data_IF_506188099256
#
_entry.id   IF_506188099256
#
_cell.length_a   1.000
_cell.length_b   1.000
_cell.length_c   1.000
_cell.angle_alpha   90.00
_cell.angle_beta   90.00
_cell.angle_gamma   90.00
#
_symmetry.space_group_name_H-M   'P 1'
#
loop_
_entity.id
_entity.type
_entity.pdbx_description
1 polymer ?
#
# COMPACT_ATOMS: atom_id res chain seq x y z
N UNK A 1 15.66 -45.05 -57.95
CA UNK A 1 15.33 -44.93 -56.56
C UNK A 1 14.78 -43.24 -56.86
N UNK A 2 13.91 -42.81 -57.31
CA UNK A 2 13.16 -41.13 -57.09
C UNK A 2 12.49 -41.22 -56.15
N UNK A 3 13.12 -40.27 -55.19
CA UNK A 3 12.03 -40.28 -53.68
C UNK A 3 11.38 -39.19 -54.15
N UNK A 4 9.40 -39.13 -54.40
CA UNK A 4 9.15 -37.72 -54.64
C UNK A 4 8.95 -36.68 -53.73
N UNK A 5 9.34 -35.98 -54.28
CA UNK A 5 9.74 -34.25 -53.75
C UNK A 5 8.25 -33.90 -52.86
N UNK A 6 7.68 -33.78 -52.06
CA UNK A 6 6.71 -33.15 -51.07
C UNK A 6 6.47 -31.65 -51.92
N UNK A 7 5.76 -31.64 -52.68
CA UNK A 7 5.24 -29.93 -53.26
C UNK A 7 5.30 -29.01 -51.70
N UNK A 8 6.08 -27.87 -51.94
CA UNK A 8 5.97 -27.16 -51.58
C UNK A 8 4.81 -26.20 -51.18
N UNK A 9 4.21 -26.23 -50.50
CA UNK A 9 2.55 -25.60 -50.68
C UNK A 9 3.14 -24.27 -50.09
N UNK A 10 2.87 -23.25 -50.66
CA UNK A 10 3.22 -21.73 -50.78
C UNK A 10 1.75 -21.32 -50.30
N UNK A 11 2.22 -20.39 -48.92
CA UNK A 11 1.26 -19.72 -48.38
C UNK A 11 0.38 -18.88 -49.39
N UNK A 12 -0.76 -18.68 -49.36
CA UNK A 12 -1.54 -18.27 -49.91
C UNK A 12 -1.95 -16.70 -49.44
N UNK A 13 -2.31 -15.41 -50.10
CA UNK A 13 -2.10 -14.39 -49.72
C UNK A 13 -3.39 -14.09 -48.83
N UNK A 14 -4.27 -14.81 -49.12
CA UNK A 14 -5.49 -14.87 -47.83
C UNK A 14 -5.06 -15.41 -46.61
N UNK A 15 -4.48 -16.80 -46.45
CA UNK A 15 -3.94 -17.33 -45.46
C UNK A 15 -2.81 -16.70 -44.77
N UNK A 16 -1.84 -15.85 -45.08
CA UNK A 16 -1.14 -14.83 -44.33
C UNK A 16 -1.90 -13.85 -43.81
N UNK A 17 -2.95 -13.29 -44.26
CA UNK A 17 -4.09 -11.88 -43.99
C UNK A 17 -4.67 -12.77 -42.69
N UNK A 18 -4.68 -14.01 -42.69
CA UNK A 18 -5.70 -14.80 -41.80
C UNK A 18 -5.07 -14.74 -40.64
N UNK A 19 -3.33 -15.39 -40.84
CA UNK A 19 -2.39 -15.44 -39.80
C UNK A 19 -1.82 -14.31 -39.40
N UNK A 20 -2.26 -13.24 -40.35
CA UNK A 20 -1.52 -11.80 -39.08
C UNK A 20 -2.86 -11.68 -38.30
N UNK A 21 -3.86 -11.46 -38.96
CA UNK A 21 -5.33 -10.82 -38.07
C UNK A 21 -5.20 -12.00 -36.71
N UNK A 22 -4.87 -13.18 -36.41
CA UNK A 22 -5.13 -14.20 -35.73
C UNK A 22 -3.86 -14.38 -34.85
N UNK A 23 -2.48 -13.44 -35.47
CA UNK A 23 -1.90 -13.25 -34.25
C UNK A 23 -1.82 -11.64 -34.11
N UNK A 24 -2.32 -10.76 -34.23
CA UNK A 24 -2.54 -9.48 -33.93
C UNK A 24 -3.62 -8.95 -32.89
N UNK A 25 -4.65 -10.25 -33.13
CA UNK A 25 -5.79 -10.29 -31.75
C UNK A 25 -5.13 -11.48 -30.53
N UNK A 26 -4.36 -12.30 -31.23
CA UNK A 26 -3.27 -13.30 -29.67
C UNK A 26 -3.05 -12.34 -29.10
N UNK A 27 -2.11 -11.43 -30.09
CA UNK A 27 -0.87 -10.18 -29.19
C UNK A 27 -1.76 -8.85 -27.99
N UNK A 28 -2.84 -8.81 -29.24
CA UNK A 28 -3.86 -7.78 -28.15
C UNK A 28 -4.47 -8.25 -26.53
N UNK A 29 -4.49 -9.61 -26.44
CA UNK A 29 -5.11 -10.45 -25.80
C UNK A 29 -4.33 -10.47 -24.84
N UNK A 30 -3.06 -10.86 -24.95
CA UNK A 30 -1.47 -10.91 -24.15
C UNK A 30 -1.05 -9.62 -23.16
N UNK A 31 -1.70 -9.05 -24.42
CA UNK A 31 -0.89 -7.12 -23.87
C UNK A 31 -2.06 -7.13 -22.73
N UNK A 32 -3.68 -7.09 -22.75
CA UNK A 32 -4.51 -7.04 -21.86
C UNK A 32 -4.10 -7.41 -20.74
N UNK A 33 -3.88 -9.33 -20.80
CA UNK A 33 -3.78 -9.34 -19.66
C UNK A 33 -2.27 -9.16 -18.52
N UNK A 34 -1.67 -8.84 -19.65
CA UNK A 34 -0.21 -7.95 -19.05
C UNK A 34 -0.51 -6.56 -18.36
N UNK A 35 -1.04 -5.84 -18.60
CA UNK A 35 -2.13 -4.87 -18.16
C UNK A 35 -2.49 -4.59 -16.87
N UNK A 36 -3.48 -6.22 -16.43
CA UNK A 36 -4.31 -6.20 -15.45
C UNK A 36 -3.49 -7.07 -14.41
N UNK A 37 -2.73 -7.46 -14.99
CA UNK A 37 -1.37 -8.06 -14.37
C UNK A 37 -0.68 -6.84 -13.60
N UNK A 38 -0.11 -5.57 -14.11
CA UNK A 38 0.71 -4.60 -13.53
C UNK A 38 -0.59 -4.04 -12.76
N UNK A 39 -1.56 -3.66 -12.49
CA UNK A 39 -2.56 -2.86 -12.35
C UNK A 39 -2.95 -3.48 -10.71
N UNK A 40 -3.00 -4.98 -10.62
CA UNK A 40 -3.18 -6.33 -9.58
C UNK A 40 -1.77 -5.81 -8.35
N UNK A 41 -1.01 -6.45 -9.60
CA UNK A 41 0.33 -6.10 -8.63
C UNK A 41 0.79 -4.66 -7.99
N UNK A 42 0.21 -3.51 -8.71
CA UNK A 42 0.51 -2.47 -7.84
C UNK A 42 -0.68 -1.93 -6.77
N UNK A 43 -1.59 -2.67 -7.15
CA UNK A 43 -2.75 -2.49 -5.75
C UNK A 43 -2.04 -3.35 -4.58
N UNK A 44 -1.76 -5.15 -4.60
CA UNK A 44 -1.44 -5.57 -3.75
C UNK A 44 -0.33 -5.16 -3.02
N UNK A 45 0.94 -3.90 -3.35
CA UNK A 45 1.84 -3.76 -2.96
C UNK A 45 1.56 -2.36 -2.42
N UNK A 46 0.54 -1.76 -2.69
CA UNK A 46 0.12 -0.65 -1.68
C UNK A 46 -0.62 -1.34 -0.80
N UNK A 47 -1.48 -2.46 -0.92
CA UNK A 47 -2.55 -2.84 0.36
C UNK A 47 -1.15 -3.46 1.13
N UNK A 48 -0.09 -3.87 0.97
CA UNK A 48 0.71 -4.71 1.90
C UNK A 48 1.41 -3.60 2.90
N UNK A 49 1.89 -2.47 1.85
CA UNK A 49 2.50 -1.67 2.29
C UNK A 49 1.88 -0.53 3.34
N UNK A 50 0.60 0.06 2.70
CA UNK A 50 -0.11 -0.18 4.04
C UNK A 50 -0.68 -0.80 5.40
N UNK A 51 -0.61 -2.08 5.12
CA UNK A 51 -0.51 -2.72 5.84
C UNK A 51 0.76 -2.92 7.11
N UNK A 52 1.34 -2.79 7.00
CA UNK A 52 3.08 -3.01 7.09
C UNK A 52 3.11 -1.39 8.06
N UNK A 53 3.31 -0.55 7.17
CA UNK A 53 2.99 0.89 8.20
C UNK A 53 1.98 1.09 9.24
N UNK A 54 0.59 0.49 8.75
CA UNK A 54 -0.07 0.66 10.15
C UNK A 54 0.64 -0.38 11.18
N UNK A 55 0.89 -1.49 10.95
CA UNK A 55 1.46 -2.63 12.07
C UNK A 55 2.65 -1.95 12.86
N UNK A 56 3.86 -1.45 12.11
CA UNK A 56 4.67 -0.84 12.77
C UNK A 56 3.80 0.41 13.69
N UNK A 57 3.72 1.13 13.27
CA UNK A 57 2.72 2.75 13.64
C UNK A 57 2.44 1.62 15.55
N UNK A 58 1.64 0.58 15.09
CA UNK A 58 1.13 -0.22 16.21
C UNK A 58 2.12 -0.71 17.34
N UNK A 59 3.03 -1.55 16.44
CA UNK A 59 4.72 -1.82 17.29
C UNK A 59 5.41 -0.61 18.08
N UNK A 60 5.19 0.82 17.45
CA UNK A 60 5.73 1.83 18.20
C UNK A 60 4.30 2.37 19.08
N UNK A 61 3.60 2.17 19.74
CA UNK A 61 2.72 2.24 20.44
C UNK A 61 2.86 1.57 21.58
N UNK A 62 2.97 -0.27 21.00
CA UNK A 62 3.04 -0.66 21.96
C UNK A 62 4.62 -0.77 22.81
N UNK A 63 5.45 -0.46 22.23
CA UNK A 63 6.95 -0.19 22.70
C UNK A 63 6.88 0.86 23.79
N UNK A 64 5.92 1.97 23.58
CA UNK A 64 5.86 3.16 24.16
C UNK A 64 4.51 2.82 25.38
N UNK A 65 4.19 1.80 25.66
CA UNK A 65 2.99 1.45 26.54
C UNK A 65 2.45 1.93 27.73
N UNK A 66 3.78 2.26 28.37
CA UNK A 66 3.02 3.23 29.34
C UNK A 66 2.33 5.17 29.14
N UNK A 67 3.16 5.01 28.39
CA UNK A 67 3.00 6.48 27.28
C UNK A 67 1.94 5.97 26.21
N UNK A 68 1.42 5.32 26.05
CA UNK A 68 -0.01 5.16 24.92
C UNK A 68 -0.71 5.92 24.30
N UNK A 69 -0.93 6.68 25.62
CA UNK A 69 -2.46 7.95 25.74
C UNK A 69 -1.97 9.19 25.01
N UNK A 70 -0.18 8.80 24.86
CA UNK A 70 0.23 10.27 24.66
C UNK A 70 0.08 10.58 22.31
N UNK A 71 -0.06 9.04 22.10
CA UNK A 71 -0.10 8.83 20.64
C UNK A 71 -1.35 9.63 20.61
N UNK A 72 -2.17 9.80 20.87
CA UNK A 72 -3.78 10.08 20.47
C UNK A 72 -3.76 11.38 19.86
N UNK A 73 -4.24 11.23 18.45
CA UNK A 73 -4.34 12.59 17.68
C UNK A 73 -3.46 12.62 16.54
N UNK A 74 -2.30 11.84 17.06
CA UNK A 74 -0.83 12.00 15.87
C UNK A 74 -1.29 11.80 14.81
N UNK A 75 -1.23 12.84 13.63
CA UNK A 75 -1.98 12.23 12.40
C UNK A 75 -0.40 12.97 11.29
N UNK A 76 -0.58 12.38 9.52
CA UNK A 76 0.20 12.58 9.02
C UNK A 76 -1.06 13.21 7.41
N UNK A 77 -0.48 14.09 7.27
CA UNK A 77 -0.74 14.74 6.18
C UNK A 77 -0.54 14.01 4.93
N UNK A 78 -1.76 13.73 3.60
CA UNK A 78 -1.31 13.59 2.25
C UNK A 78 -0.29 14.23 1.88
N UNK A 79 0.18 15.63 2.27
CA UNK A 79 1.08 16.29 1.63
C UNK A 79 2.74 16.02 3.09
N UNK A 80 2.66 14.89 3.79
CA UNK A 80 3.95 14.94 4.61
C UNK A 80 3.60 15.56 6.04
N UNK A 81 2.89 16.44 6.22
CA UNK A 81 3.32 17.49 7.60
C UNK A 81 2.53 16.04 8.50
N UNK A 82 3.24 16.35 9.42
CA UNK A 82 3.36 15.35 10.63
C UNK A 82 2.77 16.26 12.00
N UNK A 83 1.87 15.75 12.53
CA UNK A 83 0.87 16.34 13.28
C UNK A 83 1.33 15.43 14.61
N UNK A 84 2.03 15.87 15.75
CA UNK A 84 2.33 15.71 16.73
C UNK A 84 1.15 16.17 18.53
N UNK A 85 0.89 15.42 18.88
CA UNK A 85 -0.18 15.70 20.14
C UNK A 85 0.37 16.40 21.50
N UNK A 86 0.21 17.69 21.26
CA UNK A 86 0.85 18.44 22.91
C UNK A 86 1.26 17.79 24.18
N UNK A 87 0.69 16.55 24.18
CA UNK A 87 1.40 15.55 25.32
C UNK A 87 1.91 14.92 24.92
N UNK A 88 2.78 14.64 23.95
CA UNK A 88 3.63 13.80 23.43
C UNK A 88 4.71 14.30 24.46
N UNK A 89 5.60 12.99 24.76
CA UNK A 89 7.23 13.71 25.35
C UNK A 89 8.37 13.02 24.27
N UNK A 90 9.29 13.27 24.20
CA UNK A 90 10.14 13.51 23.53
C UNK A 90 10.12 12.01 22.80
N UNK A 91 10.21 11.08 23.50
CA UNK A 91 10.00 9.70 22.96
C UNK A 91 9.13 9.52 21.75
N UNK A 92 7.96 9.77 22.26
CA UNK A 92 6.72 9.72 21.48
C UNK A 92 6.61 10.14 20.38
N UNK A 93 6.50 11.65 20.47
CA UNK A 93 7.43 12.96 19.45
C UNK A 93 8.01 11.77 18.38
N UNK A 94 9.20 11.37 18.28
CA UNK A 94 10.45 10.48 17.71
C UNK A 94 9.92 9.33 17.53
N UNK A 95 9.18 8.80 17.62
CA UNK A 95 8.19 7.92 17.18
C UNK A 95 7.01 8.27 16.27
N UNK A 96 6.77 8.95 16.63
CA UNK A 96 5.45 9.21 15.22
C UNK A 96 6.23 10.30 14.33
N UNK A 97 8.00 10.67 14.37
CA UNK A 97 8.43 10.96 13.41
C UNK A 97 8.87 10.01 12.42
N UNK A 98 9.58 8.90 13.07
CA UNK A 98 10.10 7.67 12.26
C UNK A 98 8.81 7.07 11.75
N UNK A 99 7.50 6.95 12.36
CA UNK A 99 6.22 6.92 11.43
C UNK A 99 6.03 7.46 10.57
N UNK A 100 6.40 9.08 10.47
CA UNK A 100 6.35 9.98 9.60
C UNK A 100 7.29 9.49 7.99
N UNK A 101 8.22 8.84 8.48
CA UNK A 101 9.91 8.67 7.75
C UNK A 101 9.28 7.42 6.62
N UNK A 102 8.72 6.62 7.43
CA UNK A 102 7.84 5.25 6.56
C UNK A 102 7.05 5.55 5.42
N UNK A 103 6.13 6.49 5.87
CA UNK A 103 5.31 6.68 4.98
C UNK A 103 5.56 7.98 3.81
N UNK A 104 6.87 8.37 4.23
CA UNK A 104 7.52 9.83 3.36
C UNK A 104 9.18 9.93 3.96
N UNK A 105 9.73 8.73 3.04
CA UNK A 105 11.14 8.69 3.44
C UNK A 105 11.68 10.13 3.05
N UNK A 106 12.66 10.50 3.28
CA UNK A 106 13.61 11.34 3.03
C UNK A 106 14.18 11.39 1.89
N UNK A 107 14.15 11.87 0.86
CA UNK A 107 14.80 11.89 -0.38
C UNK A 107 13.96 11.48 -1.86
N UNK A 108 13.01 10.73 -1.10
CA UNK A 108 12.02 9.45 -1.87
C UNK A 108 10.51 10.26 -2.03
N UNK A 109 10.40 9.49 -3.18
CA UNK A 109 8.17 10.03 -3.19
C UNK A 109 8.21 8.81 -1.85
N UNK A 110 6.99 9.58 -1.65
CA UNK A 110 5.96 9.07 -0.81
C UNK A 110 6.03 7.15 -1.42
N UNK A 111 5.46 6.70 0.21
CA UNK A 111 5.70 5.14 0.31
C UNK A 111 4.44 4.65 -0.28
N UNK A 112 3.15 5.20 -0.15
CA UNK A 112 1.95 5.43 -1.04
C UNK A 112 2.00 6.50 -1.83
N UNK A 113 0.65 6.51 -2.90
CA UNK A 113 0.35 7.39 -3.30
C UNK A 113 -1.00 8.10 -2.60
N UNK A 114 -0.76 9.23 -2.33
CA UNK A 114 -1.30 10.52 -1.15
C UNK A 114 -1.17 9.93 -0.15
N UNK A 115 -0.49 9.13 0.20
CA UNK A 115 -0.43 8.31 1.86
C UNK A 115 -0.74 9.65 2.75
N UNK A 116 -1.90 9.11 3.79
CA UNK A 116 -2.21 10.09 4.80
C UNK A 116 -2.16 8.70 6.13
N UNK A 117 -1.84 9.73 7.48
CA UNK A 117 -2.04 8.21 8.56
C UNK A 117 -3.04 9.23 9.50
N UNK A 118 -3.64 8.32 10.48
CA UNK A 118 -4.08 8.83 11.28
C UNK A 118 -3.76 7.91 12.79
N UNK A 119 -4.04 8.45 14.12
CA UNK A 119 -3.99 7.60 15.38
C UNK A 119 -4.73 8.06 16.29
N UNK A 120 -5.56 7.19 16.81
CA UNK A 120 -6.48 7.69 17.70
C UNK A 120 -5.83 6.88 18.80
N UNK A 121 -5.91 7.06 20.03
CA UNK A 121 -5.88 6.20 21.08
C UNK A 121 -6.67 6.48 22.41
N UNK A 122 -7.84 5.75 22.81
CA UNK A 122 -8.52 5.58 23.84
C UNK A 122 -8.37 5.03 25.16
N UNK A 123 -8.01 5.66 26.63
CA UNK A 123 -8.38 4.84 27.29
C UNK A 123 -9.51 3.88 27.61
N UNK A 124 -9.43 3.05 27.84
CA UNK A 124 -10.72 1.72 28.41
C UNK A 124 -11.54 1.91 29.69
N UNK A 125 -10.54 2.66 30.33
CA UNK A 125 -11.11 3.29 31.75
C UNK A 125 -11.56 3.87 32.13
N UNK A 126 -11.19 4.87 31.17
CA UNK A 126 -11.54 6.85 31.01
C UNK A 126 -11.07 7.65 32.05
N UNK A 127 -10.07 6.86 33.10
CA UNK A 127 -9.44 7.94 33.72
C UNK A 127 -7.63 7.83 33.70
N UNK A 128 -7.37 7.52 31.70
CA UNK A 128 -6.00 8.21 31.41
C UNK A 128 -5.14 6.94 31.88
N UNK A 129 -5.85 5.83 32.86
CA UNK A 129 -4.96 4.98 32.56
C UNK A 129 -5.13 3.75 31.18
N UNK A 130 -4.25 3.03 31.14
CA UNK A 130 -4.08 1.76 30.36
C UNK A 130 -3.98 0.66 30.66
N UNK A 131 -5.27 -0.03 30.19
CA UNK A 131 -5.14 -0.74 29.00
C UNK A 131 -6.20 0.07 28.40
N UNK A 132 -5.35 0.70 27.11
CA UNK A 132 -6.05 1.75 26.20
C UNK A 132 -6.39 1.57 24.62
N UNK A 133 -7.42 1.17 23.97
CA UNK A 133 -7.54 0.75 22.21
C UNK A 133 -6.93 1.60 21.50
N UNK A 134 -5.54 1.12 21.27
CA UNK A 134 -5.66 2.28 19.68
C UNK A 134 -5.80 1.78 18.43
N UNK A 135 -6.47 2.33 17.50
CA UNK A 135 -6.68 2.47 16.11
C UNK A 135 -5.65 3.53 15.26
N UNK A 136 -4.95 2.53 14.52
CA UNK A 136 -4.34 3.18 13.85
C UNK A 136 -4.86 3.39 11.92
N UNK A 137 -5.23 4.40 11.27
CA UNK A 137 -5.13 4.22 10.01
C UNK A 137 -4.49 4.89 9.18
N UNK A 138 -4.09 4.29 8.08
CA UNK A 138 -3.81 4.53 6.80
C UNK A 138 -4.28 4.14 5.33
N UNK A 139 -4.38 5.93 4.70
CA UNK A 139 -5.10 6.14 3.83
C UNK A 139 -4.50 6.36 2.78
N UNK A 140 -4.91 5.90 1.44
CA UNK A 140 -3.57 5.96 0.29
C UNK A 140 -4.82 6.13 -0.82
N UNK A 141 -4.59 6.81 -2.07
CA UNK A 141 -5.36 6.77 -3.46
C UNK A 141 -4.46 5.78 -4.33
N UNK A 142 -5.86 4.99 -4.89
CA UNK A 142 -5.52 4.23 -5.92
C UNK A 142 -6.26 4.55 -7.16
N UNK A 143 -6.14 4.82 -8.02
CA UNK A 143 -6.74 5.41 -9.42
C UNK A 143 -7.53 6.48 -9.27
N UNK A 144 -7.75 7.25 -8.01
CA UNK A 144 -8.56 8.61 -7.34
C UNK A 144 -9.77 7.76 -6.84
N UNK A 145 -9.79 6.68 -6.21
CA UNK A 145 -10.55 6.36 -4.95
C UNK A 145 -9.67 6.67 -3.46
N UNK A 146 -10.08 7.14 -2.77
CA UNK A 146 -9.28 6.61 -1.68
C UNK A 146 -9.68 5.12 -0.98
N UNK A 147 -8.44 4.94 -0.67
CA UNK A 147 -8.42 3.74 0.15
C UNK A 147 -8.25 3.96 1.34
N UNK A 148 -8.05 2.87 2.80
CA UNK A 148 -8.05 3.08 4.18
C UNK A 148 -8.25 1.45 4.25
N UNK A 149 -6.46 1.24 5.20
CA UNK A 149 -6.39 -0.03 5.84
C UNK A 149 -6.40 0.80 7.27
N UNK A 150 -7.60 0.22 7.90
CA UNK A 150 -7.15 0.83 9.73
C UNK A 150 -7.62 -0.48 10.68
N UNK A 151 -6.40 -0.45 11.58
CA UNK A 151 -5.97 -1.69 12.66
C UNK A 151 -6.63 -1.54 14.22
N UNK A 152 -6.96 -2.22 14.60
CA UNK A 152 -7.56 -1.94 16.35
C UNK A 152 -7.18 -2.42 17.08
N UNK A 153 -6.52 -2.11 17.50
CA UNK A 153 -5.93 -3.20 19.12
C UNK A 153 -5.78 -2.60 20.61
N UNK A 154 -5.63 -3.85 21.66
CA UNK A 154 -5.87 -2.60 23.22
C UNK A 154 -4.07 -3.13 22.91
N UNK A 155 -3.49 -1.78 23.77
CA UNK A 155 -2.17 -1.48 24.20
C UNK A 155 -2.15 -0.66 25.60
N UNK A 156 -0.96 -0.63 26.05
CA UNK A 156 -0.27 -0.23 26.97
C UNK A 156 -0.90 -1.00 27.97
N UNK A 157 -0.07 -1.91 28.30
CA UNK A 157 -0.38 -3.34 29.86
C UNK A 157 1.33 -2.56 30.10
#
# INVERSE_FOLDING_TARGET
MYSPQQPEQGLTLIETMIALAIFAIGSLGILAILMTGFSTSAEGNNLTGGYQIAQNALGLIRANGSNALQFNGAAISPTGNVTVPGSANTTVAQAISTWKNMLYPPGLPPALPSASGSITVLSQQGNGMCPCIATVSVSWRLNGTPETYSVQTIVGY
#
